data_IF_976275157630
#
_entry.id   IF_976275157630
#
_cell.length_a   1.000
_cell.length_b   1.000
_cell.length_c   1.000
_cell.angle_alpha   90.00
_cell.angle_beta   90.00
_cell.angle_gamma   90.00
#
_symmetry.space_group_name_H-M   'P 1'
#
loop_
_entity.id
_entity.type
_entity.pdbx_description
1 polymer ?
#
# COMPACT_ATOMS: atom_id res chain seq x y z
N UNK A 1 29.41 21.94 24.72
CA UNK A 1 28.96 20.64 23.32
C UNK A 1 27.55 20.01 22.91
N UNK A 2 27.52 20.08 24.78
CA UNK A 2 25.89 19.40 24.61
C UNK A 2 24.11 20.16 24.20
N UNK A 3 24.80 21.32 24.29
CA UNK A 3 23.38 22.45 24.17
C UNK A 3 23.32 22.86 22.54
N UNK A 4 24.13 22.15 21.64
CA UNK A 4 23.70 22.84 20.00
C UNK A 4 22.81 21.63 19.56
N UNK A 5 23.05 20.53 19.80
CA UNK A 5 22.44 19.20 19.20
C UNK A 5 20.78 19.33 19.78
N UNK A 6 20.63 19.48 21.45
CA UNK A 6 18.83 19.95 21.17
C UNK A 6 18.57 20.50 20.27
N UNK A 7 19.02 21.63 19.78
CA UNK A 7 18.17 22.89 18.64
C UNK A 7 18.15 22.24 17.32
N UNK A 8 18.90 21.48 17.47
CA UNK A 8 18.81 20.55 15.87
C UNK A 8 17.52 19.59 15.50
N UNK A 9 17.74 18.46 17.12
CA UNK A 9 16.38 17.53 17.23
C UNK A 9 15.46 17.98 17.64
N UNK A 10 15.23 19.53 17.93
CA UNK A 10 13.74 20.12 17.88
C UNK A 10 13.60 20.77 16.69
N UNK A 11 14.29 21.08 15.77
CA UNK A 11 13.86 21.64 14.78
C UNK A 11 13.60 20.36 13.83
N UNK A 12 14.05 19.79 13.73
CA UNK A 12 13.83 18.03 12.96
C UNK A 12 12.85 17.50 13.32
N UNK A 13 12.05 17.68 14.36
CA UNK A 13 11.01 16.89 15.25
C UNK A 13 10.03 17.79 14.81
N UNK A 14 10.13 19.33 14.92
CA UNK A 14 8.88 20.12 14.20
C UNK A 14 8.64 20.08 12.74
N UNK A 15 9.87 20.31 11.67
CA UNK A 15 10.00 19.58 10.61
C UNK A 15 9.02 18.47 10.51
N UNK A 16 9.79 16.82 10.66
CA UNK A 16 8.84 15.64 10.76
C UNK A 16 7.35 15.84 11.08
N UNK A 17 6.90 16.81 12.36
CA UNK A 17 5.87 16.62 12.33
C UNK A 17 4.88 17.47 11.66
N UNK A 18 5.14 18.32 11.10
CA UNK A 18 4.98 19.28 9.68
C UNK A 18 4.36 18.40 8.80
N UNK A 19 5.42 17.39 8.53
CA UNK A 19 5.71 16.40 7.13
C UNK A 19 4.44 15.53 7.61
N UNK A 20 4.18 14.35 8.95
CA UNK A 20 3.47 13.48 9.15
C UNK A 20 1.83 14.18 9.85
N UNK A 21 1.50 15.43 9.85
CA UNK A 21 0.34 16.19 10.42
C UNK A 21 -0.81 16.37 8.81
N UNK A 22 0.07 16.22 7.43
CA UNK A 22 -0.50 16.36 6.02
C UNK A 22 -0.78 14.60 5.73
N UNK A 23 0.10 14.40 6.00
CA UNK A 23 -0.17 12.18 5.75
C UNK A 23 0.81 11.63 6.31
N UNK A 24 0.50 10.46 6.24
CA UNK A 24 1.87 9.24 6.61
C UNK A 24 2.68 9.45 5.46
N UNK A 25 3.59 9.32 6.53
CA UNK A 25 5.36 8.82 5.80
C UNK A 25 5.69 7.61 5.94
N UNK A 26 6.75 6.85 5.21
CA UNK A 26 7.19 6.10 5.39
C UNK A 26 8.39 6.26 6.36
N UNK A 27 9.23 5.78 6.98
CA UNK A 27 10.59 6.01 7.38
C UNK A 27 11.31 6.59 6.47
N UNK A 28 11.98 5.74 5.43
CA UNK A 28 13.00 6.12 4.66
C UNK A 28 12.11 7.61 4.06
N UNK A 29 11.02 7.50 3.36
CA UNK A 29 10.64 8.67 2.66
C UNK A 29 10.65 9.98 3.10
N UNK A 30 10.56 9.84 4.74
CA UNK A 30 10.89 11.29 5.37
C UNK A 30 11.99 11.32 5.82
N UNK A 31 12.92 10.28 5.97
CA UNK A 31 13.95 10.46 6.05
C UNK A 31 14.85 11.50 4.99
N UNK A 32 14.24 10.82 3.50
CA UNK A 32 14.84 11.20 2.30
C UNK A 32 14.86 12.81 2.77
N UNK A 33 13.23 13.29 2.55
CA UNK A 33 12.59 15.00 2.98
C UNK A 33 13.56 15.46 4.12
N UNK A 34 13.92 14.90 5.21
CA UNK A 34 14.75 15.78 6.43
C UNK A 34 15.97 15.86 5.66
N UNK A 35 16.77 14.93 5.34
CA UNK A 35 18.32 15.74 4.76
C UNK A 35 17.74 16.22 3.57
N UNK A 36 16.85 16.57 2.82
CA UNK A 36 16.56 17.44 1.46
C UNK A 36 16.52 19.02 1.65
N UNK A 37 16.19 19.16 3.20
CA UNK A 37 15.94 19.82 3.76
C UNK A 37 17.30 20.75 4.99
N UNK A 38 18.18 19.31 4.65
CA UNK A 38 19.65 20.30 5.20
C UNK A 38 20.32 19.94 6.37
N UNK A 39 19.32 18.51 7.10
CA UNK A 39 19.45 18.20 8.46
C UNK A 39 20.31 17.26 8.32
N UNK A 40 21.17 17.04 9.57
CA UNK A 40 22.34 15.95 9.72
C UNK A 40 21.36 14.46 10.16
N UNK A 41 22.07 13.90 9.75
CA UNK A 41 21.74 12.42 9.39
C UNK A 41 21.18 11.60 10.82
N UNK A 42 22.36 12.17 11.79
CA UNK A 42 21.87 11.57 13.57
C UNK A 42 20.90 12.72 13.73
N UNK A 43 20.37 13.75 13.73
CA UNK A 43 19.56 14.43 14.28
C UNK A 43 18.26 13.51 13.76
N UNK A 44 18.26 12.98 12.22
CA UNK A 44 17.06 12.63 11.76
C UNK A 44 16.19 11.51 12.47
N UNK A 45 17.57 10.41 11.87
CA UNK A 45 17.47 9.36 12.68
C UNK A 45 17.01 8.91 14.01
N UNK A 46 17.86 9.73 15.24
CA UNK A 46 17.20 9.90 16.49
C UNK A 46 15.53 10.35 16.08
N UNK A 47 15.14 11.35 15.59
CA UNK A 47 13.58 11.61 15.70
C UNK A 47 12.64 10.95 14.67
N UNK A 48 13.44 10.05 13.68
CA UNK A 48 13.01 8.97 13.31
C UNK A 48 12.64 7.74 14.53
N UNK A 49 13.20 7.35 15.14
CA UNK A 49 13.29 6.21 16.36
C UNK A 49 12.23 6.65 17.58
N UNK A 50 12.01 8.04 17.48
CA UNK A 50 11.08 8.57 18.35
C UNK A 50 9.72 8.69 17.66
N UNK A 51 9.59 8.61 16.27
CA UNK A 51 8.61 8.53 15.70
C UNK A 51 7.86 7.22 15.55
N UNK A 52 8.59 6.26 15.50
CA UNK A 52 8.77 4.91 15.25
C UNK A 52 7.84 4.03 16.66
N UNK A 53 8.40 5.21 17.81
CA UNK A 53 8.38 4.07 19.33
C UNK A 53 7.22 4.67 19.86
N UNK A 54 6.60 6.21 19.35
CA UNK A 54 5.50 6.81 19.58
C UNK A 54 4.26 6.43 19.02
N UNK A 55 4.87 5.44 17.79
CA UNK A 55 3.06 4.96 16.39
C UNK A 55 2.83 6.18 15.97
N UNK A 56 3.68 7.34 15.39
CA UNK A 56 3.26 8.15 14.60
C UNK A 56 4.07 7.66 13.05
N UNK A 57 4.69 7.15 13.18
CA UNK A 57 5.15 5.93 11.90
C UNK A 57 5.52 4.65 12.09
N UNK A 58 4.67 4.07 11.42
CA UNK A 58 4.30 2.51 10.79
C UNK A 58 4.71 2.01 9.22
N UNK A 59 5.81 1.76 8.86
CA UNK A 59 5.97 1.02 7.54
C UNK A 59 4.73 0.28 7.49
N UNK A 60 4.82 -0.97 8.25
CA UNK A 60 4.08 -1.78 7.71
C UNK A 60 2.28 -1.63 7.72
N UNK A 61 1.77 -1.08 9.02
CA UNK A 61 0.32 -0.29 9.26
C UNK A 61 0.00 0.67 7.81
N UNK A 62 0.90 1.38 7.40
CA UNK A 62 1.29 2.13 6.45
C UNK A 62 0.91 1.31 4.74
N UNK A 63 1.78 0.16 4.63
CA UNK A 63 1.71 -0.93 3.78
C UNK A 63 0.51 -1.71 3.65
N UNK A 64 -0.10 -1.95 4.99
CA UNK A 64 -1.43 -2.62 5.06
C UNK A 64 -2.75 -1.55 4.42
N UNK A 65 -3.12 -0.07 4.80
CA UNK A 65 -3.53 0.64 4.49
C UNK A 65 -3.93 0.73 2.74
N UNK A 66 -2.26 0.64 2.21
CA UNK A 66 -2.26 0.85 0.91
C UNK A 66 -2.62 0.06 0.20
N UNK A 67 -2.22 -1.22 0.41
CA UNK A 67 -3.14 -2.45 0.26
C UNK A 67 -4.39 -2.69 -0.11
N UNK A 68 -4.86 -2.86 1.28
CA UNK A 68 -6.61 -2.56 1.75
C UNK A 68 -7.26 -1.52 0.45
N UNK A 69 -6.85 -0.03 0.24
CA UNK A 69 -7.10 0.89 -0.14
C UNK A 69 -7.17 0.15 -1.68
N UNK A 70 -6.38 -0.08 -2.22
CA UNK A 70 -5.76 -0.83 -3.97
C UNK A 70 -7.10 -2.02 -3.82
N UNK A 71 -7.55 -2.75 -3.15
CA UNK A 71 -8.42 -3.94 -3.07
C UNK A 71 -9.58 -2.92 -2.78
N UNK A 72 -10.01 -1.98 -2.33
CA UNK A 72 -10.85 -1.41 -2.36
C UNK A 72 -11.48 -1.07 -3.75
N UNK A 73 -10.50 -0.52 -4.01
CA UNK A 73 -10.38 -0.25 -6.29
C UNK A 73 -10.97 -1.33 -6.94
N UNK A 74 -10.88 -2.69 -6.32
CA UNK A 74 -10.93 -3.64 -7.32
C UNK A 74 -9.68 -4.12 -8.16
N UNK A 75 -8.30 -3.84 -7.66
CA UNK A 75 -7.22 -4.18 -7.94
C UNK A 75 -7.07 -5.68 -7.08
N UNK A 76 -6.52 -6.79 -8.05
CA UNK A 76 -5.99 -8.06 -7.75
C UNK A 76 -4.39 -7.81 -6.85
N UNK A 77 -3.76 -8.95 -6.29
CA UNK A 77 -2.51 -9.43 -5.92
C UNK A 77 -1.46 -9.06 -6.55
N UNK A 78 -1.66 -9.17 -7.59
CA UNK A 78 -0.33 -9.16 -8.88
C UNK A 78 -0.30 -7.49 -9.23
N UNK A 79 -2.15 -6.93 -9.31
CA UNK A 79 -1.63 -5.39 -9.94
C UNK A 79 -0.97 -4.52 -7.97
N UNK A 80 -1.49 -4.49 -7.18
CA UNK A 80 -1.33 -4.26 -6.29
C UNK A 80 0.27 -4.63 -5.94
N UNK A 81 1.02 -5.64 -6.15
CA UNK A 81 2.17 -5.63 -5.76
C UNK A 81 3.38 -5.06 -6.84
N UNK A 82 2.86 -5.02 -8.17
CA UNK A 82 3.47 -3.99 -9.06
C UNK A 82 3.58 -2.85 -9.00
N UNK A 83 2.37 -2.02 -8.25
CA UNK A 83 2.04 -0.41 -7.98
C UNK A 83 2.53 -0.35 -6.77
N UNK A 84 3.13 -0.83 -5.74
CA UNK A 84 3.78 -1.09 -4.48
C UNK A 84 5.21 -1.23 -4.30
N UNK A 85 5.74 -2.23 -4.91
CA UNK A 85 7.05 -2.43 -4.56
C UNK A 85 8.13 -1.83 -5.26
N UNK A 86 7.91 -0.92 -5.96
CA UNK A 86 9.04 0.25 -5.98
C UNK A 86 9.05 1.57 -5.31
N UNK A 87 7.77 1.38 -4.71
CA UNK A 87 7.50 2.96 -3.92
C UNK A 87 8.58 3.25 -2.31
N UNK A 88 9.29 4.28 -2.61
CA UNK A 88 10.33 4.10 -1.37
C UNK A 88 9.51 3.90 -0.09
N UNK A 89 10.41 3.39 0.34
CA UNK A 89 10.36 2.99 1.98
C UNK A 89 9.11 1.97 2.14
N UNK A 90 8.94 0.91 1.14
CA UNK A 90 8.07 -0.05 1.22
C UNK A 90 9.27 -1.39 0.52
N UNK A 91 9.05 -1.95 2.11
CA UNK A 91 10.04 -3.21 2.02
C UNK A 91 9.41 -4.78 1.38
N UNK A 92 9.33 -5.16 0.66
CA UNK A 92 9.18 -6.22 -0.12
C UNK A 92 8.60 -7.41 0.54
N UNK A 93 9.71 -8.05 1.82
CA UNK A 93 8.86 -9.09 2.60
C UNK A 93 7.52 -8.44 3.19
N UNK A 94 7.34 -7.73 3.88
CA UNK A 94 6.71 -6.47 4.33
C UNK A 94 5.11 -6.84 3.21
N UNK A 95 5.20 -6.18 2.35
CA UNK A 95 4.14 -6.19 1.25
C UNK A 95 3.94 -7.42 0.63
N UNK A 96 4.44 -8.20 0.87
CA UNK A 96 4.20 -10.30 0.07
C UNK A 96 3.45 -10.67 1.04
N UNK A 97 3.74 -10.50 2.54
CA UNK A 97 3.38 -10.94 3.97
C UNK A 97 2.10 -9.71 3.83
N UNK A 98 1.62 -8.80 3.65
CA UNK A 98 0.39 -7.79 3.91
C UNK A 98 -0.30 -8.67 2.89
N UNK A 99 0.01 -8.85 1.36
CA UNK A 99 -0.60 -9.01 0.02
C UNK A 99 -1.48 -10.40 0.82
N UNK A 100 -0.62 -11.46 0.84
CA UNK A 100 -0.82 -12.68 1.43
C UNK A 100 -2.23 -12.51 2.72
N UNK A 101 -1.66 -11.90 3.80
CA UNK A 101 -2.49 -11.71 4.55
C UNK A 101 -4.16 -11.27 4.66
N UNK A 102 -4.11 -10.68 3.26
CA UNK A 102 -5.64 -9.63 2.94
C UNK A 102 -5.92 -10.60 1.95
N UNK A 103 -5.31 -11.65 1.55
CA UNK A 103 -6.28 -12.54 0.22
C UNK A 103 -7.34 -12.54 0.42
N UNK A 104 -7.76 -13.32 1.20
CA UNK A 104 -9.44 -13.48 1.58
C UNK A 104 -10.26 -12.33 1.37
N UNK A 105 -10.24 -10.79 1.72
CA UNK A 105 -10.44 -10.12 1.41
C UNK A 105 -10.59 -9.73 -0.40
N UNK A 106 -9.57 -10.33 -1.22
CA UNK A 106 -9.62 -10.12 -2.26
C UNK A 106 -10.70 -11.31 -3.11
N UNK A 107 -10.65 -12.28 -3.17
CA UNK A 107 -11.67 -13.46 -3.15
C UNK A 107 -13.40 -13.00 -3.00
N UNK A 108 -13.87 -12.57 -2.05
CA UNK A 108 -15.25 -11.41 -1.48
C UNK A 108 -15.01 -10.62 -2.27
N UNK A 109 -13.92 -9.52 -2.89
CA UNK A 109 -14.25 -8.66 -3.87
C UNK A 109 -14.48 -8.51 -5.08
N UNK A 110 -13.44 -9.90 -5.26
CA UNK A 110 -13.58 -10.20 -7.28
C UNK A 110 -15.11 -11.13 -7.22
N UNK A 111 -15.72 -11.99 -6.20
CA UNK A 111 -16.86 -12.30 -6.42
C UNK A 111 -17.93 -10.91 -6.63
N UNK A 112 -17.98 -10.23 -5.61
CA UNK A 112 -18.74 -8.67 -5.56
C UNK A 112 -18.66 -8.44 -7.18
N UNK A 113 -17.40 -8.27 -7.73
CA UNK A 113 -17.64 -6.96 -8.78
C UNK A 113 -18.01 -7.99 -10.06
N UNK A 114 -17.42 -9.61 -9.99
CA UNK A 114 -18.23 -10.59 -10.73
C UNK A 114 -19.62 -10.59 -11.19
N UNK A 115 -19.85 -10.91 -10.02
CA UNK A 115 -21.32 -10.99 -9.44
C UNK A 115 -22.58 -9.75 -10.47
N UNK A 116 -21.45 -8.20 -10.00
CA UNK A 116 -22.21 -7.37 -10.41
C UNK A 116 -22.38 -6.73 -11.68
N UNK A 117 -21.11 -7.76 -12.71
CA UNK A 117 -20.72 -7.52 -14.10
C UNK A 117 -21.81 -8.73 -14.66
N UNK A 118 -21.81 -10.00 -14.25
CA UNK A 118 -22.59 -11.11 -14.83
C UNK A 118 -24.19 -10.60 -14.59
N UNK A 119 -24.85 -9.35 -13.76
CA UNK A 119 -26.00 -8.92 -14.29
C UNK A 119 -26.16 -7.82 -15.82
N UNK A 120 -24.85 -7.88 -15.92
CA UNK A 120 -25.02 -6.67 -17.32
C UNK A 120 -24.36 -7.49 -18.99
N UNK A 121 -23.78 -8.62 -18.49
CA UNK A 121 -23.51 -9.29 -19.66
C UNK A 121 -24.12 -11.06 -19.86
N UNK A 122 -23.78 -11.08 -20.69
CA UNK A 122 -24.61 -12.82 -21.11
C UNK A 122 -23.13 -13.59 -20.92
N UNK A 123 -23.18 -14.40 -20.07
CA UNK A 123 -22.01 -14.93 -19.85
C UNK A 123 -21.67 -16.43 -20.24
N UNK A 124 -22.68 -16.90 -21.63
CA UNK A 124 -23.08 -17.94 -22.33
C UNK A 124 -22.59 -17.44 -23.74
N UNK A 125 -22.18 -16.10 -23.68
CA UNK A 125 -21.53 -15.66 -25.10
C UNK A 125 -19.83 -15.60 -24.66
N UNK A 126 -18.90 -16.71 -25.47
CA UNK A 126 -17.48 -16.39 -25.12
C UNK A 126 -17.17 -15.41 -25.77
N UNK A 127 -17.71 -14.43 -26.06
CA UNK A 127 -16.81 -13.19 -26.32
C UNK A 127 -16.89 -12.04 -25.35
N UNK A 128 -18.40 -12.30 -25.04
CA UNK A 128 -18.63 -11.33 -23.25
C UNK A 128 -17.97 -11.75 -22.39
N UNK A 129 -17.94 -13.13 -21.88
CA UNK A 129 -17.11 -13.79 -21.00
C UNK A 129 -15.66 -13.58 -20.91
N UNK A 130 -15.01 -13.67 -22.24
CA UNK A 130 -13.50 -13.41 -22.61
C UNK A 130 -13.59 -12.02 -22.35
N UNK A 131 -14.22 -11.06 -22.11
CA UNK A 131 -13.62 -9.29 -21.92
C UNK A 131 -13.84 -9.25 -20.59
N UNK A 132 -14.78 -10.54 -19.96
CA UNK A 132 -14.49 -10.07 -19.01
C UNK A 132 -13.60 -10.40 -17.93
N UNK A 133 -13.13 -11.76 -18.40
CA UNK A 133 -11.78 -12.50 -17.85
C UNK A 133 -10.51 -11.27 -17.63
N UNK A 134 -10.44 -10.90 -19.15
CA UNK A 134 -9.42 -9.87 -19.75
C UNK A 134 -9.33 -8.99 -18.60
N UNK A 135 -10.36 -8.37 -18.22
CA UNK A 135 -10.62 -6.72 -17.45
C UNK A 135 -9.70 -7.63 -16.06
N UNK A 136 -10.63 -8.62 -16.05
CA UNK A 136 -9.71 -8.89 -14.07
C UNK A 136 -8.60 -9.15 -14.71
N UNK A 137 -7.90 -9.71 -14.94
CA UNK A 137 -6.86 -10.14 -15.51
C UNK A 137 -5.86 -9.00 -15.14
N UNK A 138 -6.27 -8.26 -16.84
CA UNK A 138 -5.67 -6.56 -16.34
C UNK A 138 -5.75 -5.56 -15.27
N UNK A 139 -6.38 -6.02 -13.90
CA UNK A 139 -6.75 -5.75 -12.42
C UNK A 139 -6.13 -6.33 -11.96
N UNK A 140 -4.98 -7.45 -12.23
CA UNK A 140 -4.62 -8.28 -11.41
C UNK A 140 -4.91 -9.38 -10.75
N UNK A 141 -5.80 -9.74 -11.19
CA UNK A 141 -6.35 -11.54 -10.86
C UNK A 141 -5.71 -12.27 -11.16
N UNK A 142 -6.04 -13.73 -10.38
CA UNK A 142 -4.75 -14.80 -11.39
C UNK A 142 -5.97 -15.23 -12.08
N UNK A 143 -6.29 -16.34 -13.05
CA UNK A 143 -6.67 -16.94 -14.36
C UNK A 143 -7.69 -17.75 -13.04
N UNK A 144 -6.99 -18.78 -12.29
CA UNK A 144 -8.00 -19.20 -11.38
C UNK A 144 -8.73 -18.95 -10.30
N UNK A 145 -8.53 -17.82 -9.37
CA UNK A 145 -9.47 -16.85 -8.74
C UNK A 145 -10.68 -16.50 -9.80
N UNK A 146 -10.66 -15.78 -10.47
CA UNK A 146 -11.52 -15.51 -12.18
C UNK A 146 -12.73 -16.17 -12.40
N UNK A 147 -12.02 -17.86 -12.30
CA UNK A 147 -12.47 -19.00 -12.93
C UNK A 147 -13.17 -19.83 -12.04
N UNK A 148 -13.01 -19.64 -10.52
CA UNK A 148 -13.71 -19.88 -9.32
C UNK A 148 -14.58 -18.98 -9.18
N UNK A 149 -14.54 -18.09 -9.28
CA UNK A 149 -15.64 -16.85 -8.81
C UNK A 149 -16.77 -17.03 -10.08
N UNK A 150 -16.34 -17.15 -11.23
CA UNK A 150 -17.32 -17.52 -12.31
C UNK A 150 -18.27 -18.89 -12.25
N UNK A 151 -17.73 -19.80 -11.70
CA UNK A 151 -18.48 -20.97 -11.49
C UNK A 151 -19.42 -21.26 -10.06
N UNK A 152 -19.34 -20.07 -9.63
CA UNK A 152 -20.25 -19.63 -8.30
C UNK A 152 -21.40 -18.45 -8.66
N UNK A 153 -21.28 -18.29 -10.26
CA UNK A 153 -22.41 -17.53 -10.43
C UNK A 153 -22.89 -17.66 -11.33
#
# INVERSE_FOLDING_TARGET
MIRELTSEEDQVKKQAFSYLARRAFFREELSVKLVQKGFSKEGIDKVLDLCSKQGFLDDRKLTRQLVEKARDRGFGSKAIWCKLCYRVGINRSVLQQVILDTEKTQLVSLQKLIQKKSHQIQLSDPKQKSRLIAKMLRRGYCYEEIMRCLAEV
#
